data_IF_431508125079
#
_entry.id   IF_431508125079
#
_cell.length_a   1.000
_cell.length_b   1.000
_cell.length_c   1.000
_cell.angle_alpha   90.00
_cell.angle_beta   90.00
_cell.angle_gamma   90.00
#
_symmetry.space_group_name_H-M   'P 1'
#
loop_
_entity.id
_entity.type
_entity.pdbx_description
1 polymer ?
#
# COMPACT_ATOMS: atom_id res chain seq x y z
N UNK A 1 28.41 -1.73 9.06
CA UNK A 1 27.64 -2.20 7.84
C UNK A 1 25.92 -1.31 7.96
N UNK A 2 26.01 -0.04 7.20
CA UNK A 2 25.00 0.45 7.40
C UNK A 2 23.81 0.30 6.37
N UNK A 3 22.90 -0.74 7.31
CA UNK A 3 21.72 -0.87 7.02
C UNK A 3 20.95 0.49 6.62
N UNK A 4 20.52 1.47 5.74
CA UNK A 4 19.39 2.57 5.54
C UNK A 4 18.10 2.01 6.51
N UNK A 5 17.42 2.81 7.21
CA UNK A 5 15.75 2.56 7.68
C UNK A 5 15.49 2.85 6.26
N UNK A 6 14.21 2.13 5.81
CA UNK A 6 13.44 2.32 5.21
C UNK A 6 12.51 3.29 5.44
N UNK A 7 12.06 4.37 4.50
CA UNK A 7 11.30 5.78 5.28
C UNK A 7 10.02 5.75 5.94
N UNK A 8 10.36 5.66 7.37
CA UNK A 8 8.81 5.73 7.97
C UNK A 8 8.33 7.14 8.13
N UNK A 9 6.79 7.35 7.82
CA UNK A 9 6.45 9.24 7.84
C UNK A 9 6.30 9.24 9.44
N UNK A 10 5.96 10.56 9.59
CA UNK A 10 6.85 10.43 10.58
C UNK A 10 4.86 10.79 11.34
N UNK A 11 4.59 10.39 12.98
CA UNK A 11 3.27 9.95 13.29
C UNK A 11 3.14 11.78 13.25
N UNK A 12 1.68 12.45 12.76
CA UNK A 12 1.13 13.62 13.42
C UNK A 12 0.77 14.13 12.05
N UNK A 13 0.49 13.86 11.50
CA UNK A 13 -0.56 14.92 10.52
C UNK A 13 -1.83 14.73 10.72
N UNK A 14 -2.91 15.60 10.89
CA UNK A 14 -4.66 15.70 11.11
C UNK A 14 -4.91 15.35 10.28
N UNK A 15 -6.29 14.51 10.40
CA UNK A 15 -6.94 13.95 9.49
C UNK A 15 -7.73 14.59 8.19
N UNK A 16 -6.68 15.63 7.77
CA UNK A 16 -6.84 16.38 6.90
C UNK A 16 -5.82 15.76 5.72
N UNK A 17 -5.28 14.54 5.35
CA UNK A 17 -4.36 14.13 4.56
C UNK A 17 -4.12 13.43 3.87
N UNK A 18 -5.84 12.68 3.93
CA UNK A 18 -6.28 11.43 2.73
C UNK A 18 -6.05 11.57 1.56
N UNK A 19 -5.03 12.50 0.76
CA UNK A 19 -5.14 12.50 -0.37
C UNK A 19 -3.83 11.81 -0.59
N UNK A 20 -4.17 10.73 -1.49
CA UNK A 20 -3.24 10.20 -2.18
C UNK A 20 -1.40 11.00 -2.71
N UNK A 21 -0.97 10.53 -2.15
CA UNK A 21 0.63 11.14 -3.13
C UNK A 21 0.82 11.01 -4.29
N UNK A 22 1.70 11.54 -4.97
CA UNK A 22 1.71 11.62 -6.33
C UNK A 22 2.23 9.91 -6.97
N UNK A 23 2.67 9.39 -6.24
CA UNK A 23 3.65 8.39 -6.06
C UNK A 23 2.68 7.34 -5.91
N UNK A 24 1.32 7.49 -5.00
CA UNK A 24 0.51 6.20 -5.26
C UNK A 24 -0.15 6.72 -6.05
N UNK A 25 -0.73 8.17 -6.68
CA UNK A 25 -1.76 7.90 -8.20
C UNK A 25 -1.03 7.38 -8.85
N UNK A 26 0.65 7.46 -9.32
CA UNK A 26 0.93 6.80 -10.63
C UNK A 26 1.14 4.89 -10.37
N UNK A 27 0.95 4.69 -8.72
CA UNK A 27 1.10 3.45 -8.92
C UNK A 27 -0.39 2.80 -9.02
N UNK A 28 -1.25 3.39 -8.82
CA UNK A 28 -3.29 3.17 -8.99
C UNK A 28 -2.60 3.32 -10.69
N UNK A 29 -3.03 3.94 -11.47
CA UNK A 29 -2.82 4.67 -12.88
C UNK A 29 -2.48 2.99 -13.57
N UNK A 30 -0.59 2.79 -13.16
CA UNK A 30 0.19 1.50 -13.67
C UNK A 30 -0.94 0.05 -13.60
N UNK A 31 -1.49 -0.18 -12.17
CA UNK A 31 -2.16 -1.11 -12.01
C UNK A 31 -4.06 -0.86 -12.82
N UNK A 32 -4.09 0.36 -12.83
CA UNK A 32 -5.64 0.20 -13.60
C UNK A 32 -4.99 -0.32 -15.20
N UNK A 33 -4.07 0.35 -16.15
CA UNK A 33 -3.57 -0.29 -17.35
C UNK A 33 -3.56 -1.76 -17.58
N UNK A 34 -2.30 -1.79 -16.23
CA UNK A 34 -2.44 -3.28 -16.30
C UNK A 34 -3.83 -4.44 -15.90
N UNK A 35 -4.57 -3.90 -15.65
CA UNK A 35 -6.05 -4.60 -15.46
C UNK A 35 -6.99 -4.36 -16.46
N UNK A 36 -6.80 -3.42 -17.51
CA UNK A 36 -7.73 -2.79 -18.46
C UNK A 36 -6.70 -3.88 -20.01
N UNK A 37 -5.61 -4.18 -19.79
CA UNK A 37 -4.78 -4.35 -20.87
C UNK A 37 -4.64 -6.25 -20.43
N UNK A 38 -5.60 -6.77 -19.15
CA UNK A 38 -5.51 -8.17 -19.13
C UNK A 38 -7.06 -8.86 -19.81
N UNK A 39 -6.26 -9.68 -21.46
CA UNK A 39 -7.23 -10.25 -21.88
C UNK A 39 -7.70 -11.75 -21.77
N UNK A 40 -6.66 -12.22 -20.65
CA UNK A 40 -6.70 -13.56 -19.80
C UNK A 40 -7.55 -13.49 -18.88
N UNK A 41 -8.58 -14.30 -18.35
CA UNK A 41 -9.14 -14.44 -17.31
C UNK A 41 -8.02 -15.09 -16.19
N UNK A 42 -7.48 -16.00 -16.13
CA UNK A 42 -6.61 -16.45 -15.72
C UNK A 42 -5.20 -15.17 -15.18
N UNK A 43 -4.93 -14.82 -15.58
CA UNK A 43 -4.02 -13.60 -15.33
C UNK A 43 -4.50 -12.42 -14.92
N UNK A 44 -5.54 -12.32 -15.07
CA UNK A 44 -6.70 -11.06 -14.27
C UNK A 44 -6.46 -11.86 -12.71
N UNK A 45 -7.59 -13.16 -12.39
CA UNK A 45 -7.43 -13.94 -11.23
C UNK A 45 -6.26 -13.95 -10.53
N UNK A 46 -5.04 -13.98 -11.14
CA UNK A 46 -3.45 -13.55 -10.51
C UNK A 46 -3.31 -12.51 -10.22
N UNK A 47 -4.00 -11.01 -10.91
CA UNK A 47 -3.57 -10.00 -10.43
C UNK A 47 -4.34 -9.42 -8.91
N UNK A 48 -6.04 -10.01 -9.25
CA UNK A 48 -6.85 -9.90 -8.31
C UNK A 48 -6.50 -10.39 -6.92
N UNK A 49 -5.74 -11.63 -6.82
CA UNK A 49 -4.73 -12.36 -5.85
C UNK A 49 -3.74 -11.26 -4.65
N UNK A 50 -2.79 -10.95 -5.68
CA UNK A 50 -1.72 -10.22 -5.72
C UNK A 50 -2.34 -8.76 -4.81
N UNK A 51 -3.35 -8.10 -5.43
CA UNK A 51 -3.59 -6.83 -4.89
C UNK A 51 -4.70 -7.14 -3.67
N UNK A 52 -5.50 -8.07 -3.36
CA UNK A 52 -5.78 -9.11 -2.10
C UNK A 52 -4.85 -9.24 -1.19
N UNK A 53 -3.40 -9.70 -1.27
CA UNK A 53 -2.50 -9.50 -0.95
C UNK A 53 -1.49 -8.86 0.18
N UNK A 54 -1.84 -8.02 -0.69
CA UNK A 54 -1.01 -6.45 -0.58
C UNK A 54 -1.65 -5.40 0.02
N UNK A 55 -2.87 -5.74 -0.16
CA UNK A 55 -4.14 -4.88 0.85
C UNK A 55 -3.95 -5.53 2.42
N UNK A 56 -3.87 -7.09 2.83
CA UNK A 56 -3.73 -7.58 3.97
C UNK A 56 -2.47 -7.17 4.72
N UNK A 57 -1.71 -7.27 3.52
CA UNK A 57 -0.37 -6.53 4.32
C UNK A 57 0.12 -5.31 4.40
N UNK A 58 -0.73 -4.55 4.19
CA UNK A 58 -0.71 -3.27 4.42
C UNK A 58 -1.58 -2.80 5.90
N UNK A 59 -2.79 -3.25 5.72
CA UNK A 59 -3.76 -3.31 6.52
C UNK A 59 -2.96 -3.77 8.23
N UNK A 60 -2.08 -4.94 7.92
CA UNK A 60 -1.50 -5.43 9.00
C UNK A 60 -0.17 -4.68 9.86
N UNK A 61 0.71 -4.09 8.49
CA UNK A 61 1.72 -3.17 8.96
C UNK A 61 0.73 -1.62 9.32
N UNK A 62 0.03 -1.02 9.13
CA UNK A 62 -1.14 -0.27 9.80
C UNK A 62 -1.13 -0.26 11.37
N UNK A 63 -1.88 -1.84 11.80
CA UNK A 63 -2.46 -2.34 12.45
C UNK A 63 -1.53 -2.01 13.86
N UNK A 64 0.03 -2.59 13.39
CA UNK A 64 0.94 -2.98 14.21
C UNK A 64 1.58 -1.53 14.32
N UNK A 65 2.06 -0.91 13.69
CA UNK A 65 2.02 0.93 14.34
C UNK A 65 1.73 1.21 15.10
N UNK A 66 -0.08 1.27 14.91
CA UNK A 66 -0.53 1.60 15.48
C UNK A 66 -0.79 1.05 17.03
N UNK A 67 -0.72 -0.27 17.26
CA UNK A 67 -0.84 -1.02 18.17
C UNK A 67 0.57 -0.58 19.27
N UNK A 68 1.46 -0.21 18.55
CA UNK A 68 2.82 0.53 19.32
C UNK A 68 2.99 1.47 19.68
N UNK A 69 1.93 2.66 19.03
CA UNK A 69 1.87 3.80 19.87
C UNK A 69 0.59 4.08 21.02
N UNK A 70 0.70 2.49 21.73
CA UNK A 70 0.39 2.45 23.21
C UNK A 70 1.10 1.69 24.47
N UNK A 71 1.95 2.93 24.79
CA UNK A 71 2.57 2.73 25.32
C UNK A 71 1.80 2.63 27.01
N UNK A 72 2.25 1.27 27.46
CA UNK A 72 1.01 0.92 28.77
C UNK A 72 1.53 2.12 29.90
#
# INVERSE_FOLDING_TARGET
MSGLPLHSPPPGQPADALELSISQRFEIERFSRAIDATADPDDLKRIAKQLLRAWHTQKAATNWVIGQQQPR
#
